data_IF_783603910011
#
_entry.id   IF_783603910011
#
_cell.length_a   1.000
_cell.length_b   1.000
_cell.length_c   1.000
_cell.angle_alpha   90.00
_cell.angle_beta   90.00
_cell.angle_gamma   90.00
#
_symmetry.space_group_name_H-M   'P 1'
#
loop_
_entity.id
_entity.type
_entity.pdbx_description
1 polymer ?
#
# COMPACT_ATOMS: atom_id res chain seq x y z
N UNK A 1 -0.88 -16.46 2.12
CA UNK A 1 -2.48 -16.88 1.44
C UNK A 1 -2.76 -17.50 3.22
N UNK A 2 -4.27 -17.37 2.98
CA UNK A 2 -5.17 -17.58 3.89
C UNK A 2 -6.04 -18.91 3.53
N UNK A 3 -6.67 -19.96 3.89
CA UNK A 3 -7.95 -20.56 3.49
C UNK A 3 -8.99 -20.03 3.47
N UNK A 4 -9.43 -18.65 2.92
CA UNK A 4 -10.72 -17.99 2.81
C UNK A 4 -10.73 -17.16 1.87
N UNK A 5 -11.44 -16.87 0.89
CA UNK A 5 -11.60 -15.73 -0.30
C UNK A 5 -11.54 -14.24 0.78
N UNK A 6 -10.44 -13.80 0.79
CA UNK A 6 -10.43 -12.18 1.35
C UNK A 6 -11.07 -11.19 0.41
N UNK A 7 -11.41 -11.75 -1.17
CA UNK A 7 -11.83 -10.50 -2.07
C UNK A 7 -13.29 -10.10 -2.01
N UNK A 8 -13.75 -8.95 -2.69
CA UNK A 8 -14.81 -8.68 -2.24
C UNK A 8 -16.11 -9.90 -2.68
N UNK A 9 -15.44 -10.85 -3.64
CA UNK A 9 -16.16 -12.15 -3.92
C UNK A 9 -16.78 -12.96 -2.66
N UNK A 10 -15.90 -13.11 -1.57
CA UNK A 10 -16.20 -13.66 -0.22
C UNK A 10 -16.93 -12.81 0.53
N UNK A 11 -17.71 -11.49 0.05
CA UNK A 11 -19.16 -11.04 0.61
C UNK A 11 -20.17 -11.73 0.67
N UNK A 12 -20.28 -11.82 -0.85
CA UNK A 12 -21.51 -12.57 -1.34
C UNK A 12 -21.32 -14.27 -0.85
N UNK A 13 -20.42 -14.63 -0.46
CA UNK A 13 -20.76 -15.90 -0.24
C UNK A 13 -20.71 -16.32 1.36
N UNK A 14 -19.93 -15.12 2.09
CA UNK A 14 -19.59 -15.47 3.04
C UNK A 14 -20.99 -15.06 4.02
N UNK A 15 -22.00 -13.90 3.72
CA UNK A 15 -23.19 -13.76 4.18
C UNK A 15 -24.52 -13.47 3.40
N UNK A 16 -24.36 -14.47 2.30
CA UNK A 16 -25.52 -14.83 1.38
C UNK A 16 -26.27 -13.39 1.09
N UNK A 17 -26.10 -12.20 0.78
CA UNK A 17 -26.09 -11.10 0.25
C UNK A 17 -25.60 -11.08 -1.17
N UNK A 18 -26.44 -10.29 -2.04
CA UNK A 18 -25.35 -10.04 -3.59
C UNK A 18 -25.29 -8.76 -3.36
N UNK A 19 -23.88 -8.21 -3.67
CA UNK A 19 -23.14 -7.25 -3.40
C UNK A 19 -24.53 -6.05 -4.48
N UNK A 20 -24.87 -4.88 -4.15
CA UNK A 20 -25.83 -4.12 -5.06
C UNK A 20 -24.93 -3.74 -6.26
N UNK A 21 -25.49 -3.59 -6.96
CA UNK A 21 -24.92 -2.45 -8.60
C UNK A 21 -24.83 -1.12 -7.60
N UNK A 22 -23.57 -0.47 -7.97
CA UNK A 22 -22.99 0.54 -7.84
C UNK A 22 -22.58 0.53 -6.40
N UNK A 23 -22.37 -0.46 -4.93
CA UNK A 23 -21.87 -0.68 -3.82
C UNK A 23 -20.72 -0.02 -3.93
N UNK A 24 -20.26 0.67 -2.85
CA UNK A 24 -19.06 1.43 -2.58
C UNK A 24 -18.32 0.57 -1.42
N UNK A 25 -16.93 0.34 -2.54
CA UNK A 25 -16.14 -1.06 -2.01
C UNK A 25 -14.19 0.05 -2.16
N UNK A 26 -14.08 -0.02 -0.35
CA UNK A 26 -13.13 0.45 -0.41
C UNK A 26 -11.79 -0.15 -0.34
N UNK A 27 -11.02 -0.27 -1.25
CA UNK A 27 -9.37 -0.91 -1.01
C UNK A 27 -8.65 0.13 0.45
N UNK A 28 -8.12 -0.77 1.42
CA UNK A 28 -7.40 -0.01 1.95
C UNK A 28 -5.97 -0.75 2.29
N UNK A 29 -5.13 0.35 1.68
CA UNK A 29 -3.66 -0.07 1.82
C UNK A 29 -2.92 0.59 2.61
N UNK A 30 -1.71 0.26 2.97
CA UNK A 30 -0.63 1.29 3.41
C UNK A 30 0.01 1.83 2.07
N UNK A 31 0.75 3.13 3.17
CA UNK A 31 1.84 4.11 2.17
C UNK A 31 2.67 2.92 1.46
N UNK A 32 3.22 1.99 2.44
CA UNK A 32 4.02 1.07 2.27
C UNK A 32 3.62 -0.54 2.20
N UNK A 33 4.55 -1.56 1.88
CA UNK A 33 4.46 -3.20 2.20
C UNK A 33 4.66 -3.99 3.75
N UNK A 34 4.14 -4.62 4.37
CA UNK A 34 4.25 -5.43 4.92
C UNK A 34 3.90 -6.78 4.82
N UNK A 35 4.86 -7.65 5.36
CA UNK A 35 4.39 -9.07 5.02
C UNK A 35 4.38 -9.91 6.56
N UNK A 36 3.82 -10.63 6.81
CA UNK A 36 4.34 -11.48 8.21
C UNK A 36 4.20 -12.80 7.08
N UNK A 37 5.37 -13.50 7.93
CA UNK A 37 5.87 -15.18 7.20
C UNK A 37 6.56 -15.36 5.87
N UNK A 38 6.86 -16.36 5.55
CA UNK A 38 7.17 -16.87 4.29
C UNK A 38 7.05 -16.42 2.97
N UNK A 39 7.77 -16.58 2.16
CA UNK A 39 7.45 -16.56 0.81
C UNK A 39 8.21 -15.19 0.05
N UNK A 40 7.80 -15.03 -0.97
CA UNK A 40 8.31 -13.92 -1.99
C UNK A 40 8.14 -12.52 -1.61
N UNK A 41 8.65 -10.88 -1.46
CA UNK A 41 8.27 -9.78 -0.97
C UNK A 41 9.05 -9.12 -2.42
N UNK A 42 8.80 -8.87 -3.33
CA UNK A 42 9.53 -8.80 -4.22
C UNK A 42 10.19 -6.88 -4.00
N UNK A 43 9.42 -6.03 -3.18
CA UNK A 43 9.63 -4.64 -2.77
C UNK A 43 10.30 -4.94 -1.15
N UNK A 44 10.52 -6.36 -0.95
CA UNK A 44 11.13 -6.29 0.76
C UNK A 44 12.55 -5.52 0.96
N UNK A 45 12.68 -4.81 2.00
CA UNK A 45 13.90 -3.43 1.86
C UNK A 45 14.50 -4.51 3.12
N UNK A 46 15.89 -4.91 3.34
CA UNK A 46 16.14 -5.49 4.24
C UNK A 46 17.57 -5.06 5.33
N UNK A 47 17.30 -3.96 4.34
CA UNK A 47 18.55 -2.68 4.83
C UNK A 47 17.63 -1.36 5.85
N UNK A 48 18.26 -0.64 5.49
CA UNK A 48 18.03 0.45 6.51
C UNK A 48 16.25 1.04 6.33
N UNK A 49 15.80 1.16 4.72
CA UNK A 49 14.56 1.30 4.60
C UNK A 49 13.88 0.64 5.27
N UNK A 50 13.81 -0.58 4.93
CA UNK A 50 12.77 -1.72 5.75
C UNK A 50 12.78 -1.47 7.48
N UNK A 51 14.13 -1.02 7.90
CA UNK A 51 14.04 -1.15 9.69
C UNK A 51 13.58 0.46 9.44
N UNK A 52 13.82 1.26 8.90
CA UNK A 52 12.84 2.44 9.27
C UNK A 52 11.61 2.74 8.97
N UNK A 53 11.04 1.88 8.07
CA UNK A 53 9.65 1.92 7.76
C UNK A 53 8.72 0.77 9.45
N UNK A 54 10.12 -0.14 9.89
CA UNK A 54 9.32 -1.00 10.58
C UNK A 54 9.32 -0.33 11.97
N UNK A 55 10.16 0.72 12.09
CA UNK A 55 10.61 1.24 13.48
C UNK A 55 9.19 2.31 13.76
N UNK A 56 9.05 3.00 12.61
CA UNK A 56 8.14 4.14 12.21
C UNK A 56 6.52 3.57 12.79
N UNK A 57 6.84 2.36 11.69
CA UNK A 57 5.25 2.05 11.88
C UNK A 57 4.70 0.95 12.80
N UNK A 58 5.71 0.65 13.96
CA UNK A 58 5.45 -0.26 15.02
C UNK A 58 4.84 -1.54 14.09
N UNK A 59 5.80 -1.92 13.27
CA UNK A 59 5.17 -3.14 12.49
C UNK A 59 5.74 -4.47 13.16
N UNK A 60 5.44 -5.16 14.20
CA UNK A 60 5.65 -5.86 15.40
C UNK A 60 4.34 -6.65 15.44
N UNK A 61 4.06 -7.88 15.82
CA UNK A 61 2.84 -8.82 15.58
C UNK A 61 2.26 -8.44 17.66
N UNK A 62 1.06 -7.85 17.53
CA UNK A 62 1.08 -7.16 18.80
C UNK A 62 1.17 -7.94 19.90
N UNK A 63 1.04 -9.77 19.62
CA UNK A 63 1.12 -10.73 20.67
C UNK A 63 2.03 -10.96 20.86
N UNK A 64 2.93 -11.51 19.80
CA UNK A 64 4.41 -12.49 19.67
C UNK A 64 5.53 -11.11 19.53
N UNK A 65 5.16 -9.93 19.68
CA UNK A 65 6.48 -9.54 19.06
C UNK A 65 7.44 -9.26 18.12
N UNK A 66 7.01 -9.97 16.98
CA UNK A 66 7.40 -10.96 16.43
C UNK A 66 7.87 -9.50 15.13
N UNK A 67 8.91 -9.30 14.72
CA UNK A 67 8.74 -8.01 13.37
C UNK A 67 8.30 -8.66 12.06
N UNK A 68 7.50 -7.43 11.71
CA UNK A 68 7.01 -8.37 10.07
C UNK A 68 7.90 -7.79 9.16
N UNK A 69 8.42 -8.14 8.17
CA UNK A 69 8.72 -7.98 7.22
C UNK A 69 8.28 -6.53 6.19
N UNK A 70 9.74 -5.54 6.15
CA UNK A 70 8.74 -4.60 5.53
C UNK A 70 9.49 -4.47 4.04
N UNK A 71 9.10 -3.22 3.32
CA UNK A 71 9.03 -2.71 2.20
C UNK A 71 8.34 -1.69 1.20
N UNK A 72 8.97 -1.19 0.44
CA UNK A 72 8.47 -0.22 -0.50
C UNK A 72 6.62 -0.19 -0.79
N UNK A 73 6.42 0.75 -1.05
CA UNK A 73 5.23 0.26 -1.89
C UNK A 73 4.89 -0.01 -3.37
N UNK A 74 4.18 -1.33 -3.25
CA UNK A 74 3.86 -2.08 -4.35
C UNK A 74 2.75 -1.75 -5.48
N UNK A 75 2.93 -1.26 -6.19
CA UNK A 75 1.52 -0.69 -7.26
C UNK A 75 1.54 -2.15 -8.38
N UNK A 76 2.58 -3.03 -8.44
CA UNK A 76 2.39 -3.97 -9.60
C UNK A 76 1.13 -4.93 -8.59
N UNK A 77 1.19 -4.87 -6.87
CA UNK A 77 0.44 -5.49 -6.14
C UNK A 77 -0.83 -5.49 -6.19
N UNK A 78 -0.65 -3.83 -6.03
CA UNK A 78 -1.77 -3.03 -5.90
C UNK A 78 -3.33 -2.82 -6.74
N UNK A 79 -2.43 -2.77 -8.18
CA UNK A 79 -3.34 -2.65 -9.44
C UNK A 79 -3.59 -4.52 -9.56
N UNK A 80 -2.65 -5.43 -9.29
CA UNK A 80 -4.02 -6.67 -9.04
C UNK A 80 -5.02 -6.84 -8.02
N UNK A 81 -4.48 -6.30 -7.15
CA UNK A 81 -5.55 -5.93 -6.21
C UNK A 81 -6.93 -5.02 -6.77
N UNK A 82 -6.31 -4.46 -7.28
CA UNK A 82 -7.56 -3.16 -8.08
C UNK A 82 -8.61 -4.54 -9.07
N UNK A 83 -7.66 -4.78 -9.89
CA UNK A 83 -8.75 -5.59 -11.25
C UNK A 83 -9.24 -6.60 -10.22
N UNK A 84 -8.93 -7.43 -9.41
CA UNK A 84 -9.60 -8.68 -8.73
C UNK A 84 -10.59 -8.18 -7.81
N UNK A 85 -10.56 -6.87 -7.50
CA UNK A 85 -11.75 -6.15 -6.38
C UNK A 85 -12.34 -5.52 -6.52
N UNK A 86 -12.27 -4.69 -7.93
CA UNK A 86 -13.01 -3.32 -8.25
C UNK A 86 -13.11 -2.01 -7.54
N UNK A 87 -11.88 -2.01 -6.39
CA UNK A 87 -12.89 -1.16 -5.39
C UNK A 87 -13.24 0.16 -6.24
N UNK A 88 -13.90 1.17 -5.69
CA UNK A 88 -14.20 2.24 -6.55
C UNK A 88 -13.60 3.72 -5.65
N UNK A 89 -12.74 3.46 -4.79
CA UNK A 89 -11.87 4.17 -4.20
C UNK A 89 -10.65 3.44 -2.73
N UNK A 90 -9.75 3.95 -2.60
CA UNK A 90 -8.31 3.62 -2.03
C UNK A 90 -8.68 4.87 -0.82
N UNK A 91 -8.28 3.97 0.58
CA UNK A 91 -7.52 4.87 1.80
C UNK A 91 -6.50 4.38 1.73
N UNK A 92 -5.35 5.06 1.92
CA UNK A 92 -4.12 4.91 1.93
C UNK A 92 -3.94 5.33 3.37
N UNK A 93 -3.34 4.29 4.35
CA UNK A 93 -3.08 4.62 5.80
C UNK A 93 -1.73 4.50 6.15
N UNK A 94 -1.18 4.60 7.31
CA UNK A 94 0.39 5.15 7.85
C UNK A 94 0.98 5.95 6.85
N UNK A 95 0.39 6.85 6.18
CA UNK A 95 1.17 8.14 5.58
C UNK A 95 2.22 8.99 6.26
N UNK A 96 2.06 9.36 7.52
CA UNK A 96 3.37 9.96 8.50
C UNK A 96 4.49 8.97 9.09
N UNK A 97 3.90 7.67 8.33
CA UNK A 97 5.12 6.93 8.35
C UNK A 97 6.44 7.17 7.19
N UNK A 98 6.11 7.88 6.68
CA UNK A 98 7.06 8.31 5.05
C UNK A 98 7.67 9.81 5.48
N UNK A 99 6.97 10.91 6.63
CA UNK A 99 7.43 11.80 7.15
C UNK A 99 8.85 11.41 7.54
N UNK A 100 10.01 12.37 7.78
CA UNK A 100 11.18 12.91 7.43
C UNK A 100 11.90 12.26 6.26
N UNK A 101 11.45 11.56 5.21
CA UNK A 101 12.29 10.78 4.19
C UNK A 101 12.81 11.69 3.12
N UNK A 102 14.04 12.20 2.67
CA UNK A 102 13.84 13.22 0.82
C UNK A 102 13.08 12.14 -0.33
N UNK A 103 13.44 10.89 -0.24
CA UNK A 103 12.96 10.03 -1.43
C UNK A 103 12.12 9.01 -1.11
N UNK A 104 10.98 8.82 -1.86
CA UNK A 104 10.63 7.58 -1.13
C UNK A 104 10.02 6.40 -2.58
N UNK A 105 11.13 5.28 -2.45
CA UNK A 105 10.80 4.63 -3.33
C UNK A 105 9.58 3.98 -3.67
N UNK A 106 8.91 4.05 -4.87
CA UNK A 106 7.33 3.07 -4.74
C UNK A 106 7.61 2.15 -6.57
N UNK A 107 7.21 0.82 -6.24
CA UNK A 107 7.36 -0.07 -7.20
C UNK A 107 6.34 0.39 -8.55
N UNK A 108 6.75 0.72 -9.68
CA UNK A 108 5.73 0.66 -10.49
C UNK A 108 5.34 -0.84 -11.40
N UNK A 109 6.77 -1.49 -11.71
CA UNK A 109 6.77 -2.29 -12.78
C UNK A 109 7.91 -3.51 -11.63
N UNK A 110 7.96 -4.63 -12.27
CA UNK A 110 8.85 -6.09 -12.02
C UNK A 110 9.33 -6.16 -13.36
N UNK A 111 11.37 -5.48 -12.98
CA UNK A 111 11.88 -6.62 -14.15
C UNK A 111 11.80 -8.16 -13.76
N UNK A 112 11.62 -9.52 -14.79
CA UNK A 112 11.77 -10.75 -14.84
C UNK A 112 12.56 -10.68 -16.26
N UNK A 113 13.77 -11.07 -15.53
CA UNK A 113 14.54 -11.41 -16.78
C UNK A 113 14.77 -10.68 -17.92
N UNK A 114 14.74 -9.52 -17.70
CA UNK A 114 15.33 -8.01 -18.38
C UNK A 114 14.14 -7.56 -19.30
N UNK A 115 12.93 -8.47 -18.94
CA UNK A 115 11.62 -7.64 -19.41
C UNK A 115 10.70 -7.27 -18.45
N UNK A 116 10.51 -5.49 -18.49
CA UNK A 116 9.79 -5.31 -17.76
C UNK A 116 8.27 -5.20 -17.56
N UNK A 117 7.68 -5.74 -16.56
CA UNK A 117 6.03 -6.46 -16.62
C UNK A 117 5.33 -5.40 -15.53
N UNK A 118 4.12 -5.14 -15.94
CA UNK A 118 3.47 -4.14 -14.51
C UNK A 118 2.24 -5.43 -14.31
N UNK A 119 2.05 -6.76 -14.20
CA UNK A 119 1.44 -7.49 -14.35
C UNK A 119 1.92 -8.31 -13.10
N UNK A 120 0.89 -8.96 -11.86
CA UNK A 120 1.64 -9.57 -10.94
C UNK A 120 2.21 -11.22 -11.61
N UNK A 121 3.08 -11.29 -11.23
CA UNK A 121 3.43 -12.73 -11.69
C UNK A 121 2.48 -14.06 -11.20
N UNK A 122 2.48 -14.71 -11.85
CA UNK A 122 1.27 -16.07 -11.92
C UNK A 122 1.61 -16.65 -10.71
N UNK A 123 3.19 -17.64 -10.79
CA UNK A 123 3.99 -18.35 -10.24
C UNK A 123 4.75 -17.42 -9.16
N UNK A 124 4.98 -18.75 -8.13
CA UNK A 124 5.71 -18.35 -6.85
C UNK A 124 7.58 -18.02 -7.92
N UNK A 125 7.79 -19.12 -8.50
CA UNK A 125 8.78 -18.74 -9.00
C UNK A 125 9.23 -17.30 -9.79
N UNK A 126 8.19 -16.74 -10.66
CA UNK A 126 8.30 -15.89 -10.93
C UNK A 126 8.79 -14.62 -9.96
N UNK A 127 7.57 -14.67 -9.36
CA UNK A 127 7.37 -13.59 -8.43
C UNK A 127 8.96 -13.90 -6.97
N UNK A 128 9.48 -14.44 -7.10
CA UNK A 128 10.95 -15.03 -6.51
C UNK A 128 11.81 -14.47 -6.84
N UNK A 129 11.94 -14.29 -8.60
CA UNK A 129 13.04 -13.73 -9.24
C UNK A 129 12.51 -12.75 -10.03
N UNK A 130 11.26 -11.94 -9.60
CA UNK A 130 10.82 -10.78 -9.73
C UNK A 130 11.91 -9.35 -9.11
N UNK A 131 12.40 -8.35 -9.62
CA UNK A 131 13.23 -6.99 -9.25
C UNK A 131 12.26 -5.79 -9.23
N UNK A 132 12.05 -4.81 -8.35
CA UNK A 132 11.25 -3.96 -8.23
C UNK A 132 12.07 -3.08 -9.11
N UNK A 133 11.00 -2.46 -9.87
CA UNK A 133 11.55 -0.91 -10.67
C UNK A 133 10.75 0.20 -10.42
N UNK A 134 11.52 1.06 -9.35
CA UNK A 134 11.31 1.61 -8.48
C UNK A 134 11.05 3.13 -9.25
N UNK A 135 9.84 3.79 -9.18
CA UNK A 135 10.20 5.55 -9.35
C UNK A 135 9.98 5.82 -7.96
N UNK A 136 10.79 7.18 -8.08
CA UNK A 136 11.46 8.06 -6.74
C UNK A 136 10.58 8.93 -7.14
N UNK A 137 9.57 9.20 -5.88
CA UNK A 137 8.71 10.59 -5.52
C UNK A 137 9.97 11.43 -4.59
N UNK A 138 9.91 12.87 -4.70
CA UNK A 138 10.70 13.48 -3.42
C UNK A 138 9.49 12.98 -2.15
N UNK A 139 10.06 13.02 -1.50
CA UNK A 139 9.99 12.74 0.03
C UNK A 139 9.37 14.22 0.61
N UNK A 140 8.93 14.25 2.08
CA UNK A 140 8.65 15.37 2.73
C UNK A 140 8.71 15.42 4.23
N UNK A 141 9.82 16.83 4.72
CA UNK A 141 10.04 16.25 6.38
C UNK A 141 9.52 16.87 7.13
N UNK A 142 8.38 17.33 7.16
CA UNK A 142 7.28 17.83 8.03
C UNK A 142 6.56 16.29 8.80
N UNK A 143 5.94 17.36 10.38
CA UNK A 143 5.23 15.92 10.80
C UNK A 143 4.00 16.15 10.36
N UNK A 144 3.38 15.21 10.19
CA UNK A 144 1.65 15.24 9.37
C UNK A 144 0.55 14.84 9.64
N UNK A 145 1.23 14.46 11.02
CA UNK A 145 -0.12 13.79 12.31
C UNK A 145 -1.72 14.80 12.60
N UNK A 146 -1.06 16.41 12.58
CA UNK A 146 -1.81 16.80 12.75
C UNK A 146 -2.78 17.75 11.71
N UNK A 147 -2.64 16.73 10.23
CA UNK A 147 -2.76 17.16 9.37
C UNK A 147 -4.95 16.86 9.51
N UNK A 148 -5.58 17.39 9.31
CA UNK A 148 -7.15 17.27 9.48
C UNK A 148 -7.74 17.17 8.16
N UNK A 149 -7.16 18.31 6.99
CA UNK A 149 -7.79 18.51 6.07
C UNK A 149 -6.94 18.35 4.68
N UNK A 150 -6.95 18.29 3.55
CA UNK A 150 -6.63 18.08 2.43
C UNK A 150 -5.27 19.10 2.38
N UNK A 151 -5.17 20.56 2.75
CA UNK A 151 -5.00 21.60 2.40
C UNK A 151 -3.57 21.36 3.42
N UNK A 152 -3.30 20.82 4.50
CA UNK A 152 -2.87 20.69 5.67
C UNK A 152 -1.68 19.72 5.14
N UNK A 153 -2.07 18.92 4.35
CA UNK A 153 -0.55 18.19 3.71
C UNK A 153 0.22 18.90 2.89
N UNK A 154 1.36 18.59 3.27
CA UNK A 154 2.96 19.60 2.54
C UNK A 154 2.42 18.87 0.72
N UNK A 155 2.76 19.64 0.09
CA UNK A 155 2.99 19.44 -1.95
C UNK A 155 3.13 18.02 -2.19
N UNK A 156 4.93 17.65 -1.36
CA UNK A 156 5.10 16.35 -1.70
C UNK A 156 4.13 15.00 -1.61
N UNK A 157 3.69 14.72 -0.05
CA UNK A 157 2.32 13.88 0.44
C UNK A 157 0.85 14.14 -0.22
N UNK A 158 0.86 15.40 -0.91
CA UNK A 158 -0.17 15.44 -1.96
C UNK A 158 0.02 15.00 -3.45
N UNK A 159 1.23 15.20 -4.04
CA UNK A 159 2.06 14.52 -5.21
C UNK A 159 1.77 12.96 -5.31
N UNK A 160 2.42 12.47 -3.60
CA UNK A 160 2.81 10.71 -3.51
C UNK A 160 1.18 10.62 -3.96
N UNK A 161 0.12 10.94 -3.34
CA UNK A 161 -1.06 10.44 -3.12
C UNK A 161 -1.57 10.18 -5.02
N UNK A 162 -1.60 11.16 -5.68
CA UNK A 162 -1.81 11.43 -6.63
C UNK A 162 -1.19 10.44 -7.68
N UNK A 163 -0.15 10.47 -7.45
CA UNK A 163 0.95 9.54 -8.27
C UNK A 163 0.44 7.92 -8.11
N UNK A 164 -0.48 7.43 -6.90
CA UNK A 164 -1.12 6.12 -6.82
C UNK A 164 -2.18 6.66 -7.36
N UNK A 165 -2.76 7.58 -7.26
CA UNK A 165 -4.08 7.55 -7.81
C UNK A 165 -4.27 7.46 -9.81
N UNK A 166 -2.85 7.98 -10.11
CA UNK A 166 -2.57 7.91 -11.46
C UNK A 166 -2.44 6.51 -11.95
N UNK A 167 -1.29 5.90 -11.27
CA UNK A 167 -1.13 4.64 -11.71
C UNK A 167 -1.90 3.50 -11.35
N UNK A 168 -3.03 4.11 -10.62
CA UNK A 168 -4.02 2.71 -10.02
C UNK A 168 -5.46 2.77 -11.01
N UNK A 169 -5.74 4.42 -11.66
CA UNK A 169 -6.70 5.13 -11.69
C UNK A 169 -8.17 5.04 -11.45
N UNK A 170 -7.79 4.79 -9.55
CA UNK A 170 -9.08 4.82 -8.63
C UNK A 170 -8.87 6.05 -8.07
N UNK A 171 -9.84 7.00 -7.73
CA UNK A 171 -9.74 7.85 -6.02
C UNK A 171 -9.39 7.41 -5.17
N UNK A 172 -8.31 7.96 -4.43
CA UNK A 172 -7.62 7.90 -2.87
C UNK A 172 -8.80 9.20 -2.26
N UNK A 173 -9.75 8.29 -1.83
CA UNK A 173 -10.52 9.41 -0.57
C UNK A 173 -10.05 9.67 0.64
N UNK A 174 -9.44 8.84 1.03
CA UNK A 174 -9.08 9.00 2.24
C UNK A 174 -7.51 8.96 2.86
N UNK A 175 -6.61 9.33 3.59
CA UNK A 175 -5.50 9.15 3.74
C UNK A 175 -5.24 9.18 5.87
N UNK A 176 -4.42 8.37 5.86
CA UNK A 176 -4.30 8.06 7.41
C UNK A 176 -3.16 8.74 7.91
N UNK A 177 -3.15 9.89 8.50
CA UNK A 177 -1.82 10.45 9.21
C UNK A 177 -1.29 10.10 10.60
N UNK A 178 -1.75 9.00 11.05
CA UNK A 178 -1.61 8.29 12.43
C UNK A 178 -2.42 7.69 12.76
N UNK A 179 -2.35 6.53 14.43
CA UNK A 179 -2.79 5.65 14.73
C UNK A 179 -3.93 5.87 15.44
N UNK A 180 -4.59 7.67 15.67
CA UNK A 180 -5.99 7.78 16.45
C UNK A 180 -7.29 7.82 15.57
N UNK A 181 -7.93 7.31 15.83
CA UNK A 181 -8.97 7.51 15.13
C UNK A 181 -9.23 8.72 14.07
N UNK A 182 -8.59 10.00 14.96
CA UNK A 182 -9.47 11.75 14.43
C UNK A 182 -8.08 11.69 13.30
N UNK A 183 -6.85 10.50 13.21
CA UNK A 183 -5.71 10.87 12.35
C UNK A 183 -5.67 10.88 11.27
N UNK A 184 -7.09 10.78 10.69
CA UNK A 184 -7.27 10.52 8.86
C UNK A 184 -7.59 11.71 8.48
N UNK A 185 -7.47 12.12 7.45
CA UNK A 185 -7.38 12.82 5.63
C UNK A 185 -8.46 12.72 5.28
N UNK A 186 -9.58 13.28 5.40
CA UNK A 186 -10.79 13.15 4.17
C UNK A 186 -10.39 14.07 2.88
N UNK A 187 -10.38 13.79 2.02
CA UNK A 187 -9.70 14.02 0.91
C UNK A 187 -11.07 14.07 -0.30
N UNK A 188 -12.06 13.43 -0.17
CA UNK A 188 -13.37 14.30 -0.90
C UNK A 188 -14.63 13.48 -0.09
#
# INVERSE_FOLDING_TARGET
MTSSTTTVHGVGWGVGVRLSEGARVIGVSKAYTTRVGEGPFPTEDTGEGGDLLRQKGREYGATTGRPRRCGWLDLVALRYAQEVNSFTELAITKLDVLSGLDEIPVCTAYDLEGEKVEVLPRTLAELSAARPHYERLPGWKEDIRKARTPSDLPREARSYIAFVEEVLGVPVTMAGVGPGEDELVVLR
#
